data_IF_800195268585
#
_entry.id   IF_800195268585
#
_cell.length_a   1.000
_cell.length_b   1.000
_cell.length_c   1.000
_cell.angle_alpha   90.00
_cell.angle_beta   90.00
_cell.angle_gamma   90.00
#
_symmetry.space_group_name_H-M   'P 1'
#
loop_
_entity.id
_entity.type
_entity.pdbx_description
1 polymer ?
#
# COMPACT_ATOMS: atom_id res chain seq x y z
N UNK A 1 9.00 -15.78 8.92
CA UNK A 1 8.37 -15.23 8.46
C UNK A 1 6.96 -13.65 8.35
N UNK A 2 5.85 -14.20 8.85
CA UNK A 2 4.59 -13.16 8.85
C UNK A 2 5.21 -12.10 9.65
N UNK A 3 5.48 -12.74 10.91
CA UNK A 3 6.00 -11.70 11.96
C UNK A 3 7.30 -11.31 11.56
N UNK A 4 7.98 -11.52 10.62
CA UNK A 4 9.07 -10.44 10.39
C UNK A 4 8.59 -9.38 9.15
N UNK A 5 8.11 -9.47 8.46
CA UNK A 5 6.98 -8.67 7.51
C UNK A 5 6.69 -7.62 8.27
N UNK A 6 5.83 -7.71 9.30
CA UNK A 6 5.02 -6.70 10.27
C UNK A 6 6.03 -5.73 11.20
N UNK A 7 7.12 -6.37 11.64
CA UNK A 7 8.48 -5.80 11.91
C UNK A 7 8.53 -4.91 11.07
N UNK A 8 9.21 -5.39 10.05
CA UNK A 8 9.65 -4.34 8.83
C UNK A 8 8.43 -3.15 8.65
N UNK A 9 7.36 -3.72 8.31
CA UNK A 9 6.32 -2.49 8.12
C UNK A 9 6.23 -1.66 9.22
N UNK A 10 6.40 -1.99 10.73
CA UNK A 10 6.04 -1.42 11.76
C UNK A 10 7.36 -0.01 11.58
N UNK A 11 8.78 -0.73 11.96
CA UNK A 11 10.03 0.34 11.22
C UNK A 11 10.07 1.44 10.63
N UNK A 12 9.59 0.96 8.95
CA UNK A 12 9.05 1.82 8.08
C UNK A 12 8.00 3.10 8.73
N UNK A 13 6.91 2.71 9.37
CA UNK A 13 6.22 3.22 9.63
C UNK A 13 6.86 4.64 10.76
N UNK A 14 6.92 3.69 11.73
CA UNK A 14 7.87 4.58 12.82
C UNK A 14 9.07 5.84 12.42
N UNK A 15 10.03 5.50 11.40
CA UNK A 15 10.76 6.19 10.67
C UNK A 15 10.30 7.74 9.70
N UNK A 16 9.13 7.14 8.99
CA UNK A 16 8.37 8.04 8.18
C UNK A 16 7.57 8.58 8.91
N UNK A 17 7.29 8.08 10.24
CA UNK A 17 6.02 8.87 10.72
C UNK A 17 4.60 8.74 10.24
N UNK A 18 4.70 7.95 9.66
CA UNK A 18 3.37 7.55 8.45
C UNK A 18 2.40 6.76 9.81
N UNK A 19 0.96 7.14 9.48
CA UNK A 19 0.13 6.53 10.10
C UNK A 19 -0.49 5.32 9.91
N UNK A 20 0.12 4.62 8.54
CA UNK A 20 -0.34 3.44 8.31
C UNK A 20 0.98 2.53 6.85
N UNK A 21 1.26 1.74 7.21
CA UNK A 21 2.06 1.37 6.00
C UNK A 21 1.87 -0.40 6.10
N UNK A 22 1.72 -0.66 4.62
CA UNK A 22 1.45 -2.14 3.75
C UNK A 22 2.71 -2.38 3.09
N UNK A 23 3.07 -3.94 3.10
CA UNK A 23 3.92 -4.90 2.65
C UNK A 23 2.81 -5.38 1.95
N UNK A 24 3.17 -5.75 0.53
CA UNK A 24 2.72 -6.39 -0.41
C UNK A 24 3.05 -6.96 -1.69
N UNK A 25 2.77 -8.60 -1.50
CA UNK A 25 3.15 -9.73 -2.78
C UNK A 25 2.94 -8.72 -3.81
N UNK A 26 3.51 -8.86 -4.72
CA UNK A 26 3.30 -8.00 -6.30
C UNK A 26 2.89 -9.94 -7.23
N UNK A 27 2.06 -10.46 -7.86
CA UNK A 27 1.49 -11.59 -8.40
C UNK A 27 1.68 -11.30 -9.48
N UNK A 28 1.56 -12.46 -10.55
CA UNK A 28 1.18 -11.92 -12.24
C UNK A 28 -0.04 -11.24 -12.59
N UNK A 29 -0.90 -11.57 -11.63
CA UNK A 29 -2.38 -11.04 -12.00
C UNK A 29 -3.09 -10.63 -10.51
N UNK A 30 -2.56 -10.30 -9.38
CA UNK A 30 -2.87 -9.93 -8.37
C UNK A 30 -1.85 -9.48 -7.27
N UNK A 31 -2.48 -8.24 -6.32
CA UNK A 31 -1.58 -7.87 -5.29
C UNK A 31 -2.00 -8.47 -4.17
N UNK A 32 -1.40 -8.80 -3.57
CA UNK A 32 -2.16 -8.88 -1.75
C UNK A 32 -1.13 -8.77 -0.48
N UNK A 33 -2.05 -7.98 0.53
CA UNK A 33 -0.74 -7.43 1.44
C UNK A 33 -0.78 -9.01 2.09
N UNK A 34 0.88 -8.31 2.61
CA UNK A 34 1.66 -9.83 2.80
C UNK A 34 1.76 -9.39 4.43
N UNK A 35 1.51 -8.22 4.98
CA UNK A 35 1.83 -7.53 6.45
C UNK A 35 1.23 -6.02 6.44
N UNK A 36 1.32 -5.79 7.19
CA UNK A 36 1.00 -4.21 7.59
C UNK A 36 1.18 -3.54 9.01
N UNK A 37 1.08 -2.82 9.27
CA UNK A 37 1.31 -1.32 10.70
C UNK A 37 0.45 -0.53 10.59
N UNK A 38 -0.44 -0.29 11.48
CA UNK A 38 -1.50 0.67 11.33
C UNK A 38 -2.88 0.80 12.22
N UNK A 39 -3.87 0.93 12.47
CA UNK A 39 -4.76 1.02 13.22
C UNK A 39 -5.52 -0.29 12.51
N UNK A 40 -5.83 -0.53 11.97
CA UNK A 40 -6.96 -1.45 11.21
C UNK A 40 -6.65 -1.97 9.50
N UNK A 41 -6.84 -3.33 9.29
CA UNK A 41 -6.42 -3.97 8.25
C UNK A 41 -6.70 -2.86 6.85
N UNK A 42 -5.96 -3.37 5.48
CA UNK A 42 -6.46 -2.42 4.61
C UNK A 42 -7.90 -3.32 3.78
N UNK A 43 -8.81 -2.41 3.80
CA UNK A 43 -9.92 -2.65 3.16
C UNK A 43 -10.33 -3.51 1.60
N UNK A 44 -9.22 -3.52 0.85
CA UNK A 44 -9.06 -4.67 -0.01
C UNK A 44 -7.62 -5.45 0.35
N UNK A 45 -7.37 -6.20 1.01
CA UNK A 45 -6.55 -7.23 1.27
C UNK A 45 -5.86 -7.83 0.25
N UNK A 46 -6.68 -8.40 -1.33
CA UNK A 46 -5.93 -8.76 -2.43
C UNK A 46 -7.00 -7.84 -3.36
N UNK A 47 -6.59 -7.88 -4.35
CA UNK A 47 -7.13 -7.01 -5.90
C UNK A 47 -6.64 -7.31 -6.98
N UNK A 48 -6.89 -7.09 -8.13
CA UNK A 48 -5.99 -7.05 -9.71
C UNK A 48 -5.26 -6.41 -9.75
N UNK A 49 -3.53 -6.85 -10.14
CA UNK A 49 -2.78 -6.00 -10.63
C UNK A 49 -2.73 -4.74 -11.08
N UNK A 50 -3.84 -4.58 -12.07
CA UNK A 50 -4.16 -3.05 -12.38
C UNK A 50 -4.53 -1.99 -12.00
N UNK A 51 -5.22 -2.62 -10.62
CA UNK A 51 -5.82 -1.49 -9.75
C UNK A 51 -5.06 -0.81 -8.81
N UNK A 52 -5.45 0.23 -8.55
CA UNK A 52 -4.72 1.06 -7.12
C UNK A 52 -3.88 1.84 -7.54
N UNK A 53 -3.36 2.58 -6.63
CA UNK A 53 -1.83 3.22 -6.94
C UNK A 53 -0.59 2.22 -6.74
N UNK A 54 -0.96 0.83 -5.75
CA UNK A 54 -0.10 -0.68 -5.94
C UNK A 54 0.03 -0.84 -7.54
N UNK A 55 -0.77 -1.12 -8.44
CA UNK A 55 -0.99 -1.71 -9.57
C UNK A 55 0.17 -0.53 -10.42
N UNK A 56 -0.27 0.73 -10.46
CA UNK A 56 0.33 1.93 -10.95
C UNK A 56 2.14 1.72 -11.10
N UNK A 57 2.32 1.66 -9.78
CA UNK A 57 3.43 1.41 -8.95
C UNK A 57 4.60 0.40 -9.34
N UNK A 58 3.51 -0.78 -9.81
CA UNK A 58 4.10 -2.37 -10.14
C UNK A 58 4.69 -2.21 -11.54
N UNK A 59 3.38 -1.54 -12.42
CA UNK A 59 3.57 -1.08 -13.86
C UNK A 59 4.70 -0.37 -14.50
N UNK A 60 5.21 0.93 -13.56
CA UNK A 60 6.17 1.29 -14.20
C UNK A 60 7.21 1.37 -13.13
N UNK A 61 6.99 0.65 -12.12
CA UNK A 61 8.73 0.31 -11.26
C UNK A 61 9.14 1.68 -11.11
N UNK A 62 8.23 2.22 -10.75
CA UNK A 62 8.88 3.43 -10.24
C UNK A 62 7.45 3.95 -9.03
N UNK A 63 8.27 5.05 -7.93
CA UNK A 63 7.55 4.86 -6.83
C UNK A 63 6.34 6.50 -7.00
N UNK A 64 5.32 6.21 -6.61
CA UNK A 64 4.02 6.58 -6.88
C UNK A 64 3.51 7.52 -5.41
N UNK A 65 3.74 9.15 -6.03
CA UNK A 65 3.33 9.80 -5.00
C UNK A 65 1.88 11.03 -4.92
N UNK A 66 1.28 10.65 -4.12
CA UNK A 66 -0.29 10.81 -4.33
C UNK A 66 -0.76 12.18 -3.04
N UNK A 67 -0.37 13.30 -3.15
CA UNK A 67 -0.91 13.96 -2.05
C UNK A 67 -2.26 14.45 -2.11
N UNK A 68 -3.30 13.99 -2.92
CA UNK A 68 -4.75 13.72 -2.50
C UNK A 68 -5.41 12.63 -3.43
N UNK A 69 -5.77 11.58 -2.67
CA UNK A 69 -6.16 10.38 -3.17
C UNK A 69 -7.33 10.75 -3.95
N UNK A 70 -8.18 11.75 -3.21
CA UNK A 70 -9.76 12.08 -3.67
C UNK A 70 -9.64 12.33 -5.28
N UNK A 71 -8.88 12.88 -5.55
CA UNK A 71 -8.35 13.51 -6.94
C UNK A 71 -7.92 12.57 -7.84
N UNK A 72 -7.02 11.50 -7.25
CA UNK A 72 -6.46 10.65 -8.27
C UNK A 72 -7.95 9.19 -8.27
N UNK A 73 -8.20 9.17 -10.10
CA UNK A 73 -9.04 8.01 -10.52
C UNK A 73 -8.34 6.64 -9.91
N UNK A 74 -7.55 6.80 -9.91
CA UNK A 74 -6.68 5.26 -9.86
C UNK A 74 -6.97 4.76 -8.66
N UNK A 75 -7.05 5.66 -7.55
CA UNK A 75 -7.14 5.30 -5.94
C UNK A 75 -8.07 4.13 -5.92
N UNK A 76 -7.70 3.13 -5.08
CA UNK A 76 -8.59 1.94 -4.41
C UNK A 76 -8.24 1.84 -3.31
N UNK A 77 -9.64 1.87 -2.26
CA UNK A 77 -9.40 2.68 -1.39
C UNK A 77 -8.51 2.13 -0.03
N UNK A 78 -7.37 1.92 0.50
CA UNK A 78 -6.48 1.55 1.41
C UNK A 78 -7.49 1.32 2.81
N UNK A 79 -7.27 2.88 2.96
CA UNK A 79 -8.40 2.88 3.94
C UNK A 79 -9.39 4.36 4.11
N UNK A 80 -10.55 3.88 4.56
CA UNK A 80 -11.43 5.10 4.51
C UNK A 80 -11.14 6.75 5.14
N UNK A 81 -10.35 6.07 5.38
CA UNK A 81 -9.51 8.01 6.14
C UNK A 81 -8.12 8.25 4.95
N UNK A 82 -7.56 7.48 4.26
CA UNK A 82 -6.50 8.34 3.86
C UNK A 82 -6.84 9.34 2.76
N UNK A 83 -5.92 10.50 2.98
CA UNK A 83 -5.65 11.60 2.34
C UNK A 83 -4.66 11.88 1.36
N UNK A 84 -3.69 11.06 2.24
CA UNK A 84 -2.70 11.39 0.64
C UNK A 84 -1.76 9.65 1.24
N UNK A 85 -0.77 9.58 -0.08
CA UNK A 85 -0.59 8.06 -0.35
C UNK A 85 1.21 7.83 -0.94
N UNK A 86 1.66 7.16 -0.36
CA UNK A 86 3.00 6.78 -1.47
C UNK A 86 3.21 5.47 -1.97
N UNK A 87 3.53 4.74 -2.76
CA UNK A 87 3.64 3.61 -3.09
C UNK A 87 5.30 3.31 -3.82
N UNK A 88 5.93 2.39 -2.86
CA UNK A 88 7.62 2.25 -3.23
C UNK A 88 7.40 1.23 -3.95
N UNK A 89 7.47 0.37 -5.19
CA UNK A 89 7.58 -0.47 -6.06
C UNK A 89 9.13 -1.45 -5.49
#
# INVERSE_FOLDING_TARGET
MKAEIVRFADRIREAGRYRWVGIYAVGRSEISVIGWSGPEPAAHPRFPKELGLCGAAAASGSSVLVNDVASDPRYLTTLGNTRSEIVVP
#
